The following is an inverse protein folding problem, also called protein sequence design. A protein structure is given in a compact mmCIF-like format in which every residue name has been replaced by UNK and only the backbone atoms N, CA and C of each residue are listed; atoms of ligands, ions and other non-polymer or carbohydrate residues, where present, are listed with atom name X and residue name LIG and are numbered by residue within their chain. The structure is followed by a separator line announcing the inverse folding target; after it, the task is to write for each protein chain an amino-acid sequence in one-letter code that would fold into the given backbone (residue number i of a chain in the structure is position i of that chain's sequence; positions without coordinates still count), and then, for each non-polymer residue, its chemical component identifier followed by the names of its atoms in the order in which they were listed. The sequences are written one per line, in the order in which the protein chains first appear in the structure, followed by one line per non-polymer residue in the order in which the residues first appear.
data_IF_506523069352
#
_entry.id   IF_506523069352
#
_cell.length_a   1.000
_cell.length_b   1.000
_cell.length_c   1.000
_cell.angle_alpha   90.00
_cell.angle_beta   90.00
_cell.angle_gamma   90.00
#
_symmetry.space_group_name_H-M   'P 1'
#
loop_
_entity.id
_entity.type
_entity.pdbx_description
1 polymer ?
#
# COMPACT_ATOMS: atom_id res chain seq x y z
N UNK A 1 -20.11 18.02 -3.54
CA UNK A 1 -20.68 16.49 -3.37
C UNK A 1 -19.78 15.78 -1.48
N UNK A 2 -20.75 14.82 -1.09
CA UNK A 2 -20.07 14.52 0.16
C UNK A 2 -19.93 13.43 0.09
N UNK A 3 -17.97 13.50 1.07
CA UNK A 3 -17.26 12.46 1.11
C UNK A 3 -18.18 10.25 0.92
N UNK A 4 -19.25 10.52 1.22
CA UNK A 4 -19.92 9.50 1.23
C UNK A 4 -19.92 9.28 -0.07
N UNK A 5 -21.03 10.31 -0.83
CA UNK A 5 -21.27 10.23 -2.11
C UNK A 5 -20.17 9.50 -2.91
N UNK A 6 -18.83 10.23 -2.99
CA UNK A 6 -17.40 10.39 -3.50
C UNK A 6 -16.99 8.92 -3.27
N UNK A 7 -17.12 8.45 -2.01
CA UNK A 7 -16.93 6.82 -2.38
C UNK A 7 -17.62 5.92 -2.64
N UNK A 8 -18.77 6.21 -2.47
CA UNK A 8 -19.94 4.96 -3.16
C UNK A 8 -19.89 5.28 -4.81
N UNK A 9 -19.29 6.28 -5.36
CA UNK A 9 -19.19 6.54 -7.06
C UNK A 9 -17.56 5.76 -7.13
N UNK A 10 -16.64 6.19 -6.43
CA UNK A 10 -15.16 5.56 -7.02
C UNK A 10 -15.62 4.00 -6.40
N UNK A 11 -16.07 3.36 -5.55
CA UNK A 11 -16.35 2.03 -5.62
C UNK A 11 -17.21 1.50 -6.88
N UNK A 12 -18.04 2.12 -7.10
CA UNK A 12 -18.63 1.67 -8.12
C UNK A 12 -18.29 1.58 -9.63
N UNK A 13 -17.09 2.46 -9.77
CA UNK A 13 -16.55 3.09 -10.77
C UNK A 13 -15.45 1.77 -10.90
N UNK A 14 -14.34 1.46 -9.84
CA UNK A 14 -13.67 0.54 -9.64
C UNK A 14 -13.90 -1.00 -9.66
N UNK A 15 -15.44 -1.26 -9.85
CA UNK A 15 -15.63 -2.53 -10.53
C UNK A 15 -15.95 -2.30 -12.00
N UNK A 16 -14.76 -1.58 -12.69
CA UNK A 16 -15.11 -1.44 -14.08
C UNK A 16 -13.26 -1.73 -14.62
N UNK A 17 -13.23 -3.09 -15.21
CA UNK A 17 -11.40 -3.48 -15.52
C UNK A 17 -10.86 -2.42 -16.07
N UNK A 18 -11.45 -1.76 -17.10
CA UNK A 18 -10.62 -0.36 -17.51
C UNK A 18 -10.26 0.64 -17.14
N UNK A 19 -11.14 0.84 -16.26
CA UNK A 19 -10.75 1.82 -14.74
C UNK A 19 -9.85 1.84 -13.91
N UNK A 20 -9.58 -0.01 -13.44
CA UNK A 20 -8.46 -0.57 -13.16
C UNK A 20 -7.27 -0.01 -13.16
N UNK A 21 -7.12 -0.69 -14.85
CA UNK A 21 -6.32 -0.56 -15.87
C UNK A 21 -5.39 0.92 -15.84
N UNK A 22 -6.45 1.82 -16.10
CA UNK A 22 -6.00 3.24 -16.03
C UNK A 22 -4.95 3.67 -14.53
N UNK A 23 -5.53 3.14 -13.54
CA UNK A 23 -5.07 3.67 -12.63
C UNK A 23 -3.55 3.04 -12.73
N UNK A 24 -3.25 1.87 -13.25
CA UNK A 24 -2.05 1.49 -13.41
C UNK A 24 -1.04 1.97 -14.12
N UNK A 25 -1.51 2.70 -15.14
CA UNK A 25 -1.22 3.78 -16.33
C UNK A 25 -1.20 5.04 -16.12
N UNK A 26 -1.66 5.59 -14.72
CA UNK A 26 -1.74 6.93 -14.05
C UNK A 26 -2.43 7.69 -14.38
N UNK A 27 -3.45 7.11 -15.23
CA UNK A 27 -4.92 7.82 -16.11
C UNK A 27 -5.94 8.50 -15.28
N UNK A 28 -5.74 7.44 -14.39
CA UNK A 28 -6.77 7.50 -12.99
C UNK A 28 -5.74 7.68 -11.45
N UNK A 29 -6.75 8.46 -10.84
CA UNK A 29 -6.47 8.57 -9.28
C UNK A 29 -8.05 8.44 -8.42
N UNK A 30 -7.74 7.31 -7.32
CA UNK A 30 -9.29 7.59 -6.86
C UNK A 30 -9.25 8.95 -5.78
N UNK A 31 -10.55 8.98 -5.32
CA UNK A 31 -10.36 10.21 -4.09
C UNK A 31 -10.82 9.44 -3.01
N UNK A 32 -10.89 8.55 -2.61
CA UNK A 32 -10.89 7.82 -1.42
C UNK A 32 -10.07 6.27 -0.64
N UNK A 33 -9.65 6.05 -0.37
CA UNK A 33 -8.48 5.35 0.22
C UNK A 33 -9.22 3.93 0.17
N UNK A 34 -8.54 2.63 0.06
CA UNK A 34 -9.14 1.38 0.00
C UNK A 34 -9.74 1.10 -1.29
N UNK A 35 -9.99 1.92 -2.61
CA UNK A 35 -10.40 1.75 -3.57
C UNK A 35 -9.25 1.48 -4.87
N UNK A 36 -9.68 0.62 -5.80
CA UNK A 36 -8.15 0.60 -6.91
C UNK A 36 -7.84 -1.09 -6.92
N UNK A 37 -6.78 -0.63 -8.04
CA UNK A 37 -5.73 -1.88 -8.31
C UNK A 37 -5.01 -2.18 -7.08
N UNK A 38 -4.26 -1.65 -6.08
CA UNK A 38 -3.87 -1.95 -5.11
C UNK A 38 -4.65 -2.14 -3.89
N UNK A 39 -5.76 -2.05 -4.22
CA UNK A 39 -7.27 -2.40 -2.66
C UNK A 39 -6.89 -3.46 -2.17
N UNK A 40 -7.17 -4.10 -1.81
CA UNK A 40 -7.41 -6.07 -1.23
C UNK A 40 -9.48 -5.20 -1.19
N UNK A 41 -9.87 -6.50 -1.68
CA UNK A 41 -11.51 -6.37 -2.21
C UNK A 41 -11.67 -7.69 -0.68
N UNK A 42 -13.03 -7.70 -0.41
CA UNK A 42 -13.62 -8.94 0.41
C UNK A 42 -14.44 -9.26 -0.54
N UNK A 43 -14.99 -8.58 -1.31
CA UNK A 43 -15.67 -9.13 -2.79
C UNK A 43 -14.92 -9.99 -3.70
N UNK A 44 -14.66 -11.44 -3.85
CA UNK A 44 -13.77 -12.04 -4.24
C UNK A 44 -14.03 -12.30 -5.98
N UNK A 45 -15.37 -11.80 -6.02
CA UNK A 45 -15.44 -11.61 -8.15
C UNK A 45 -14.27 -10.42 -8.67
N UNK A 46 -14.52 -9.30 -7.70
CA UNK A 46 -13.80 -7.77 -7.72
C UNK A 46 -12.27 -8.54 -7.48
N UNK A 47 -11.63 -8.84 -6.31
CA UNK A 47 -10.76 -9.20 -6.03
C UNK A 47 -10.11 -10.15 -7.28
N UNK A 48 -10.94 -11.09 -7.73
CA UNK A 48 -10.39 -11.82 -9.16
C UNK A 48 -10.65 -11.21 -10.10
N UNK A 49 -11.05 -10.08 -10.53
CA UNK A 49 -11.09 -9.39 -11.64
C UNK A 49 -9.70 -8.11 -11.28
N UNK A 50 -9.41 -7.74 -10.22
CA UNK A 50 -8.27 -7.02 -9.93
C UNK A 50 -6.77 -7.58 -10.10
N UNK A 51 -6.80 -9.29 -9.77
CA UNK A 51 -5.39 -10.10 -9.92
C UNK A 51 -5.37 -9.99 -11.45
N UNK A 52 -6.27 -10.39 -12.15
CA UNK A 52 -6.48 -10.53 -13.55
C UNK A 52 -5.97 -9.20 -14.35
N UNK A 53 -6.46 -8.39 -14.17
CA UNK A 53 -6.19 -6.33 -14.82
C UNK A 53 -4.55 -6.47 -14.28
N UNK A 54 -3.99 -6.88 -13.43
CA UNK A 54 -2.74 -6.71 -12.77
C UNK A 54 -1.65 -7.42 -13.48
N UNK A 55 -2.43 -8.89 -13.84
CA UNK A 55 -1.31 -9.83 -14.68
C UNK A 55 -1.53 -9.64 -16.18
N UNK A 56 -2.61 -8.83 -16.49
CA UNK A 56 -2.30 -8.57 -18.34
C UNK A 56 -1.70 -7.27 -18.20
N UNK A 57 -1.90 -6.37 -17.47
CA UNK A 57 -0.76 -5.42 -17.48
C UNK A 57 0.55 -5.95 -17.67
N UNK A 58 0.88 -6.34 -17.17
CA UNK A 58 2.58 -6.89 -17.14
C UNK A 58 3.35 -5.96 -17.48
N UNK A 59 3.42 -5.03 -16.75
CA UNK A 59 4.13 -3.58 -16.70
C UNK A 59 5.61 -4.18 -16.11
N UNK A 60 6.86 -2.97 -16.29
CA UNK A 60 8.12 -2.78 -15.83
C UNK A 60 8.00 -1.61 -14.68
N UNK A 61 9.57 -1.88 -14.38
CA UNK A 61 10.09 -0.37 -13.46
C UNK A 61 9.40 0.35 -14.18
N UNK A 62 10.02 0.62 -15.36
CA UNK A 62 9.51 2.00 -15.49
C UNK A 62 7.85 2.63 -15.95
N UNK A 63 7.21 1.70 -16.19
CA UNK A 63 5.90 1.86 -16.55
C UNK A 63 5.01 2.20 -14.76
N UNK A 64 5.44 1.32 -14.14
CA UNK A 64 5.35 1.60 -12.81
C UNK A 64 5.86 2.94 -12.34
N UNK A 65 6.82 3.45 -12.63
CA UNK A 65 7.06 4.67 -12.06
C UNK A 65 6.62 5.83 -12.80
N UNK A 66 6.38 5.19 -13.90
CA UNK A 66 5.90 6.81 -15.07
C UNK A 66 4.33 6.86 -13.83
N UNK A 67 3.49 5.85 -14.14
CA UNK A 67 2.03 5.66 -13.29
C UNK A 67 2.33 6.27 -12.27
N UNK A 68 3.05 6.27 -10.89
CA UNK A 68 3.17 6.63 -9.53
C UNK A 68 3.73 8.21 -9.92
N UNK A 69 4.77 8.63 -10.58
CA UNK A 69 4.66 10.41 -11.51
C UNK A 69 3.31 10.68 -11.25
N UNK A 70 2.44 10.02 -12.62
CA UNK A 70 1.79 10.61 -12.37
C UNK A 70 -0.40 10.66 -11.95
N UNK A 71 -0.08 9.59 -11.44
CA UNK A 71 -0.69 9.79 -9.59
C UNK A 71 -0.27 11.04 -8.63
N UNK A 72 0.95 10.50 -8.38
CA UNK A 72 1.53 11.97 -7.85
C UNK A 72 1.20 13.64 -8.09
N UNK A 73 1.34 13.85 -9.65
CA UNK A 73 0.85 15.03 -9.86
C UNK A 73 -0.16 14.93 -10.05
N UNK A 74 -1.54 14.57 -10.14
CA UNK A 74 -2.75 14.74 -10.04
C UNK A 74 -2.85 14.69 -8.86
N UNK A 75 -2.45 14.39 -7.82
CA UNK A 75 -2.74 14.43 -6.03
C UNK A 75 -2.46 15.74 -5.76
N UNK A 76 -1.09 15.94 -6.05
CA UNK A 76 -0.53 17.17 -6.11
C UNK A 76 -1.41 18.58 -6.59
N UNK A 77 -1.78 18.45 -7.99
CA UNK A 77 -3.10 19.65 -8.74
C UNK A 77 -4.39 19.50 -7.96
N UNK A 78 -4.56 18.50 -7.48
CA UNK A 78 -5.86 18.40 -7.21
C UNK A 78 -5.96 18.89 -5.77
N UNK A 79 -5.26 18.88 -4.84
CA UNK A 79 -4.97 19.44 -3.61
C UNK A 79 -4.57 21.01 -4.05
N UNK A 80 -4.29 21.65 -4.99
CA UNK A 80 -3.84 22.75 -4.89
C UNK A 80 -5.35 23.42 -5.63
N UNK A 81 -6.37 23.09 -6.03
CA UNK A 81 -7.51 23.30 -6.82
C UNK A 81 -8.63 22.93 -5.45
N UNK A 82 -8.15 22.50 -4.52
CA UNK A 82 -9.48 22.18 -3.67
C UNK A 82 -10.19 21.43 -3.85
N UNK A 83 -10.07 20.01 -4.97
CA UNK A 83 -10.46 18.91 -5.27
C UNK A 83 -10.75 17.82 -4.10
N UNK A 84 -11.64 16.97 -4.13
CA UNK A 84 -11.48 15.89 -3.19
C UNK A 84 -10.30 15.03 -3.33
N UNK A 85 -9.54 14.77 -2.26
CA UNK A 85 -8.50 13.81 -2.67
C UNK A 85 -8.76 12.52 -1.49
N UNK A 86 -7.64 11.33 -1.85
CA UNK A 86 -7.93 10.25 -0.91
C UNK A 86 -7.15 11.17 0.56
N UNK A 87 -7.64 10.31 1.75
CA UNK A 87 -6.85 11.29 3.10
C UNK A 87 -5.70 10.09 3.00
N UNK A 88 -5.82 9.78 2.70
CA UNK A 88 -4.29 8.09 2.99
C UNK A 88 -3.86 8.13 1.30
N UNK A 89 -2.87 8.05 1.12
CA UNK A 89 -2.41 8.00 -0.39
C UNK A 89 -1.06 7.67 -0.32
N UNK A 90 -0.42 7.04 -1.78
CA UNK A 90 1.12 6.88 -2.05
C UNK A 90 1.68 7.87 -2.68
N UNK A 91 2.80 8.49 -2.36
CA UNK A 91 3.05 9.84 -3.19
C UNK A 91 4.91 9.21 -3.47
N UNK A 92 5.18 9.17 -4.84
CA UNK A 92 6.50 9.05 -5.66
C UNK A 92 7.52 10.27 -4.67
N UNK A 93 8.57 9.49 -4.16
CA UNK A 93 9.59 10.54 -4.33
C UNK A 93 11.04 10.04 -5.38
N UNK A 94 11.05 11.06 -5.24
CA UNK A 94 12.27 10.69 -6.77
C UNK A 94 13.72 10.65 -5.57
N UNK A 95 14.76 9.95 -6.41
CA UNK A 95 16.29 10.14 -5.81
C UNK A 95 16.64 11.39 -5.51
N UNK A 96 17.00 11.73 -4.55
CA UNK A 96 17.22 12.65 -4.02
C UNK A 96 16.22 13.42 -3.24
N UNK A 97 15.22 13.54 -3.08
CA UNK A 97 14.18 13.77 -2.73
C UNK A 97 14.15 13.26 -1.00
N UNK A 98 13.40 14.16 -0.38
CA UNK A 98 13.38 13.43 0.98
C UNK A 98 11.78 12.75 1.23
N UNK A 99 11.78 12.13 2.24
CA UNK A 99 10.13 11.39 2.33
C UNK A 99 9.43 12.85 3.09
N UNK A 100 8.23 12.99 2.57
CA UNK A 100 7.23 13.84 2.96
C UNK A 100 6.94 14.01 4.25
N UNK A 101 6.85 15.58 5.02
CA UNK A 101 6.48 15.49 6.07
C UNK A 101 5.20 15.39 6.56
N UNK A 102 3.81 14.66 6.16
CA UNK A 102 2.96 13.82 6.37
C UNK A 102 2.75 12.38 6.03
N UNK A 103 4.26 11.93 5.82
CA UNK A 103 4.34 10.39 6.06
C UNK A 103 3.79 10.04 7.07
N UNK A 104 3.24 8.81 6.84
CA UNK A 104 2.72 8.08 8.22
C UNK A 104 3.59 6.87 8.33
N UNK A 105 3.88 7.58 9.85
CA UNK A 105 4.60 6.31 10.77
C UNK A 105 4.01 5.15 10.73
N UNK A 106 4.72 4.11 10.54
CA UNK A 106 4.02 2.65 10.58
C UNK A 106 4.36 2.12 11.94
N UNK A 107 5.80 2.47 12.32
CA UNK A 107 6.43 1.41 13.45
C UNK A 107 7.86 2.27 13.25
N UNK A 108 8.73 1.62 14.21
CA UNK A 108 9.96 1.91 14.56
C UNK A 108 10.97 0.74 13.87
N UNK A 109 12.27 1.65 14.05
CA UNK A 109 13.08 0.40 14.68
C UNK A 109 13.93 0.13 15.26
N UNK A 110 14.46 -0.68 16.34
CA UNK A 110 14.77 -1.15 17.66
C UNK A 110 15.78 -0.18 18.39
N UNK A 111 16.32 0.60 17.49
CA UNK A 111 16.88 2.18 17.69
C UNK A 111 16.01 3.52 18.03
N UNK A 112 14.47 3.28 17.82
CA UNK A 112 13.31 4.11 18.03
C UNK A 112 13.66 4.98 16.71
N UNK A 113 14.46 4.87 15.93
CA UNK A 113 14.15 5.58 14.71
C UNK A 113 13.06 5.31 13.78
N UNK A 114 12.40 6.56 13.86
CA UNK A 114 10.52 5.98 12.69
C UNK A 114 10.68 5.71 11.39
N UNK A 115 9.88 4.79 11.47
CA UNK A 115 10.12 3.59 9.93
C UNK A 115 8.96 4.27 9.31
N UNK A 116 8.39 4.44 7.87
CA UNK A 116 7.37 4.80 7.08
C UNK A 116 7.25 3.74 5.99
N UNK A 117 5.95 3.35 5.69
CA UNK A 117 5.53 1.95 4.51
C UNK A 117 6.32 2.95 3.06
N UNK A 118 6.83 2.15 2.28
CA UNK A 118 7.03 2.19 1.02
C UNK A 118 6.83 1.27 0.20
N UNK A 119 7.09 1.46 -0.92
CA UNK A 119 6.38 0.65 -2.46
C UNK A 119 7.35 0.81 -3.46
N UNK A 120 7.60 -0.06 -4.47
CA UNK A 120 8.25 -0.32 -5.40
C UNK A 120 8.21 -1.45 -6.19
N UNK A 121 8.29 -1.11 -7.80
CA UNK A 121 7.96 -2.27 -8.53
C UNK A 121 8.87 -2.99 -8.87
N UNK A 122 8.85 -4.53 -8.48
CA UNK A 122 10.09 -5.21 -8.44
C UNK A 122 9.65 -6.90 -8.78
N UNK A 123 10.46 -7.29 -10.11
CA UNK A 123 10.05 -8.54 -10.58
C UNK A 123 8.11 -8.91 -11.16
N UNK A 124 8.15 -7.72 -11.04
CA UNK A 124 6.88 -7.98 -11.80
C UNK A 124 5.67 -7.45 -10.51
N UNK A 125 5.90 -7.51 -9.97
CA UNK A 125 4.99 -7.01 -8.15
C UNK A 125 5.48 -5.06 -8.17
N UNK A 126 4.38 -4.71 -7.18
CA UNK A 126 4.31 -3.40 -6.45
C UNK A 126 5.08 -4.22 -5.36
N UNK A 127 5.89 -4.02 -4.48
CA UNK A 127 6.33 -5.06 -3.40
C UNK A 127 6.04 -3.83 -1.91
N UNK A 128 5.87 -4.06 -1.19
CA UNK A 128 5.85 -3.26 0.16
C UNK A 128 7.27 -3.49 1.11
N UNK A 129 7.77 -2.36 1.50
CA UNK A 129 8.97 -2.25 2.31
C UNK A 129 8.72 -1.19 2.98
N UNK A 130 10.10 -0.74 3.50
CA UNK A 130 9.72 0.50 4.63
C UNK A 130 10.61 1.33 4.33
N UNK A 131 10.43 2.74 4.59
CA UNK A 131 11.15 3.71 4.19
C UNK A 131 12.00 4.18 5.64
N UNK A 132 12.82 5.35 5.71
CA UNK A 132 13.32 5.85 6.67
C UNK A 132 14.34 7.04 6.56
N UNK A 133 14.00 8.11 7.32
CA UNK A 133 15.72 9.32 6.99
C UNK A 133 16.84 8.59 7.57
N UNK A 134 16.69 7.69 7.91
CA UNK A 134 18.15 6.77 8.46
C UNK A 134 18.44 6.08 7.56
N UNK A 135 17.13 5.63 6.55
CA UNK A 135 17.48 4.50 5.73
C UNK A 135 18.21 5.04 3.95
N UNK A 136 19.00 5.23 3.32
CA UNK A 136 19.14 5.76 2.44
C UNK A 136 18.10 4.99 1.35
N UNK A 137 17.04 5.12 1.70
CA UNK A 137 15.65 5.33 0.30
C UNK A 137 15.17 4.57 1.04
N UNK A 138 14.58 3.38 0.21
CA UNK A 138 13.73 2.29 0.55
C UNK A 138 14.29 0.97 0.62
N UNK A 139 13.98 -0.08 1.74
CA UNK A 139 14.61 -1.41 1.76
C UNK A 139 12.56 -1.73 1.46
N UNK A 140 13.00 -2.65 0.03
CA UNK A 140 12.00 -3.77 -0.11
C UNK A 140 12.41 -5.59 0.31
N UNK A 141 11.97 -6.17 1.37
CA UNK A 141 12.13 -7.42 1.88
C UNK A 141 11.90 -7.94 0.09
N UNK A 142 12.92 -8.83 -0.43
CA UNK A 142 12.44 -9.94 -1.68
C UNK A 142 13.75 -11.26 -1.70
N UNK A 143 12.57 -12.01 -1.73
CA UNK A 143 14.09 -13.43 -1.35
C UNK A 143 14.35 -13.67 -0.07
N UNK A 144 14.64 -13.16 0.48
CA UNK A 144 15.33 -13.39 2.09
C UNK A 144 15.84 -12.14 2.06
N UNK A 145 16.47 -11.34 1.06
CA UNK A 145 17.29 -9.93 0.92
C UNK A 145 16.37 -8.59 1.28
N UNK A 146 17.09 -7.61 1.91
CA UNK A 146 16.60 -6.20 1.48
C UNK A 146 17.52 -5.33 0.51
N UNK A 147 16.35 -5.03 -0.57
CA UNK A 147 16.75 -4.35 -1.52
C UNK A 147 16.53 -2.91 -1.23
N UNK A 148 17.44 -2.15 -1.74
CA UNK A 148 17.74 -0.67 -1.43
C UNK A 148 17.10 0.01 -2.53
N UNK A 149 16.42 1.24 -2.85
CA UNK A 149 15.32 2.26 -3.90
C UNK A 149 15.78 3.47 -2.99
N UNK A 150 16.33 3.95 -4.14
CA UNK A 150 16.11 5.73 -4.38
C UNK A 150 15.42 6.35 -4.56
N UNK A 151 14.23 5.66 -5.43
CA UNK A 151 12.96 6.26 -5.78
C UNK A 151 12.00 5.14 -5.73
N UNK A 152 10.78 5.67 -4.89
CA UNK A 152 10.01 4.56 -4.54
C UNK A 152 8.50 5.45 -4.41
N UNK A 153 7.78 4.99 -3.83
CA UNK A 153 6.66 5.50 -2.81
C UNK A 153 6.02 5.58 -1.87
N UNK A 154 5.73 6.47 -1.33
CA UNK A 154 5.56 6.85 0.67
C UNK A 154 4.61 6.51 0.55
N UNK A 155 3.63 6.25 2.13
CA UNK A 155 2.19 6.29 2.53
C UNK A 155 2.01 7.61 2.97
N UNK A 156 1.33 8.52 2.56
CA UNK A 156 1.26 10.19 3.32
C UNK A 156 -0.17 10.08 3.48
N UNK A 157 -0.64 10.93 3.98
CA UNK A 157 -1.59 11.63 4.45
C UNK A 157 -1.67 11.91 6.24
N UNK A 158 -3.20 11.60 6.48
CA UNK A 158 -4.11 11.63 7.70
C UNK A 158 -3.70 10.37 8.78
N UNK A 159 -2.92 10.03 9.31
CA UNK A 159 -2.65 8.95 9.85
C UNK A 159 -3.78 8.94 11.23
N UNK A 160 -4.93 9.83 11.19
CA UNK A 160 -5.55 9.22 12.27
C UNK A 160 -7.20 8.69 11.80
N UNK A 161 -7.00 8.53 10.24
CA UNK A 161 -7.86 7.70 9.98
C UNK A 161 -7.97 6.61 9.58
N UNK A 162 -6.88 5.88 10.02
CA UNK A 162 -6.22 4.13 9.55
C UNK A 162 -5.74 3.70 11.47
N UNK A 163 -6.04 2.54 11.50
CA UNK A 163 -5.71 1.53 12.79
C UNK A 163 -5.07 0.13 12.53
N UNK A 164 -4.44 0.03 13.26
CA UNK A 164 -3.52 -1.60 13.29
C UNK A 164 -4.67 -2.03 14.09
N UNK A 165 -5.06 -3.34 13.33
CA UNK A 165 -5.44 -4.87 14.18
C UNK A 165 -4.94 -5.87 14.21
N UNK A 166 -4.86 -6.62 15.25
CA UNK A 166 -4.12 -8.02 15.31
C UNK A 166 -4.79 -8.77 14.37
N UNK A 167 -4.01 -9.55 13.58
CA UNK A 167 -4.02 -10.68 13.03
C UNK A 167 -4.80 -11.60 13.93
N UNK A 168 -5.62 -11.97 13.43
CA UNK A 168 -6.49 -13.43 13.29
C UNK A 168 -6.71 -14.28 12.57
N UNK A 169 -5.90 -15.64 12.72
CA UNK A 169 -5.65 -16.78 11.69
C UNK A 169 -7.29 -17.51 11.68
N UNK A 170 -8.44 -16.96 12.54
CA UNK A 170 -10.08 -17.20 12.02
C UNK A 170 -10.38 -16.56 11.20
N UNK A 171 -10.09 -15.08 10.86
CA UNK A 171 -10.63 -14.14 9.32
C UNK A 171 -10.53 -15.27 8.37
N UNK A 172 -11.18 -15.42 7.90
CA UNK A 172 -12.04 -15.78 6.35
C UNK A 172 -11.06 -15.02 5.33
N UNK A 173 -11.06 -13.62 5.17
CA UNK A 173 -10.55 -12.40 5.00
C UNK A 173 -9.42 -11.82 5.31
N UNK A 174 -8.36 -11.16 5.10
CA UNK A 174 -7.17 -10.53 5.41
C UNK A 174 -7.29 -9.67 6.17
N UNK A 175 -8.38 -9.02 6.85
CA UNK A 175 -8.59 -8.08 7.97
C UNK A 175 -10.13 -8.14 8.50
N UNK A 176 -10.21 -7.26 9.61
CA UNK A 176 -11.68 -7.51 10.36
C UNK A 176 -12.87 -7.29 9.33
N UNK A 177 -13.69 -8.05 9.57
CA UNK A 177 -15.20 -7.85 9.19
C UNK A 177 -15.49 -5.88 9.48
N UNK A 178 -15.86 -5.39 8.22
CA UNK A 178 -16.68 -3.49 8.89
C UNK A 178 -15.28 -2.86 8.55
N UNK A 179 -14.22 -3.23 8.18
CA UNK A 179 -12.50 -2.46 8.46
C UNK A 179 -12.72 -2.59 6.85
N UNK A 180 -12.15 -1.55 6.38
CA UNK A 180 -10.61 -1.78 5.11
C UNK A 180 -9.50 -1.95 5.02
N UNK A 181 -8.41 -2.87 4.77
CA UNK A 181 -6.89 -2.39 4.27
C UNK A 181 -6.71 -1.58 3.66
N UNK A 182 -5.45 -0.74 4.22
CA UNK A 182 -4.96 0.12 3.44
C UNK A 182 -3.95 -0.48 2.47
N UNK A 183 -4.02 0.50 1.27
CA UNK A 183 -3.77 0.16 -0.05
C UNK A 183 -2.06 -0.48 0.73
N UNK A 184 -1.96 -1.43 -0.04
CA UNK A 184 -0.06 -1.68 -0.54
C UNK A 184 0.20 -1.64 -1.66
N UNK A 185 0.70 -3.13 -2.21
CA UNK A 185 0.69 -3.41 -3.82
C UNK A 185 -0.33 -4.69 -4.22
N UNK A 186 0.53 -5.41 -4.79
CA UNK A 186 0.54 -6.82 -5.69
C UNK A 186 1.96 -6.73 -5.83
N UNK A 187 1.74 -8.09 -5.61
CA UNK A 187 2.85 -9.56 -6.58
C UNK A 187 3.00 -9.59 -7.46
N UNK A 188 4.01 -10.34 -8.13
CA UNK A 188 3.89 -10.54 -9.68
C UNK A 188 3.08 -11.24 -10.44
N UNK A 189 2.12 -12.07 -9.38
CA UNK A 189 1.30 -12.82 -9.56
C UNK A 189 0.04 -12.66 -9.34
N UNK A 190 -0.29 -11.08 -8.95
CA UNK A 190 -1.25 -10.24 -8.54
C UNK A 190 -2.40 -10.18 -7.46
N UNK A 191 -1.51 -11.07 -6.14
CA UNK A 191 -1.95 -10.86 -4.99
C UNK A 191 -2.24 -9.58 -4.61
N UNK A 192 -2.56 -9.44 -3.85
CA UNK A 192 -2.59 -8.37 -2.83
C UNK A 192 -1.44 -8.17 -1.53
N UNK A 193 -0.75 -7.45 -1.46
CA UNK A 193 0.14 -7.17 -0.34
C UNK A 193 -0.34 -5.79 0.31
N UNK A 194 -0.46 -6.71 1.58
CA UNK A 194 -1.23 -5.53 2.66
C UNK A 194 0.26 -5.28 3.29
N UNK A 195 -0.06 -3.64 4.38
CA UNK A 195 0.44 -3.10 5.45
C UNK A 195 0.72 -3.82 6.60
N UNK A 196 1.39 -4.88 6.81
CA UNK A 196 1.64 -5.23 8.02
C UNK A 196 2.63 -4.76 8.99
N UNK A 197 2.86 -4.96 10.51
CA UNK A 197 3.81 -4.79 11.25
C UNK A 197 3.82 -6.21 12.52
N UNK A 198 4.81 -5.95 13.11
CA UNK A 198 5.17 -7.07 14.48
C UNK A 198 5.58 -6.19 15.48
N UNK A 199 5.80 -6.60 16.33
CA UNK A 199 6.13 -6.29 17.54
C UNK A 199 7.47 -7.23 18.28
N UNK A 200 7.40 -8.01 17.17
CA UNK A 200 8.74 -9.47 18.06
C UNK A 200 10.10 -8.72 17.59
N UNK A 201 10.06 -7.69 16.77
CA UNK A 201 11.52 -7.26 16.76
C UNK A 201 11.54 -5.63 16.96
N UNK A 202 10.46 -5.10 18.03
CA UNK A 202 10.58 -4.04 18.30
C UNK A 202 9.63 -3.24 16.93
N UNK A 203 8.14 -3.07 16.66
CA UNK A 203 7.14 -2.32 15.78
C UNK A 203 7.62 -2.50 14.51
N UNK A 204 8.59 -3.85 14.07
CA UNK A 204 9.39 -3.91 12.82
C UNK A 204 8.22 -3.89 11.73
N UNK A 205 8.19 -3.14 10.39
CA UNK A 205 7.84 -3.49 9.05
C UNK A 205 7.40 -4.88 8.75
N UNK A 206 6.43 -5.45 8.19
CA UNK A 206 6.41 -6.93 7.81
C UNK A 206 5.47 -6.99 6.89
N UNK A 207 5.74 -7.73 5.44
CA UNK A 207 4.69 -7.87 4.26
C UNK A 207 3.91 -8.68 4.61
N UNK A 208 2.58 -8.98 4.22
CA UNK A 208 1.36 -9.48 4.30
C UNK A 208 0.49 -10.30 2.93
N UNK A 209 1.09 -10.83 2.48
CA UNK A 209 0.24 -11.40 1.30
C UNK A 209 -0.93 -11.64 1.32
N UNK A 210 -2.31 -11.50 1.12
CA UNK A 210 -3.95 -11.50 1.27
C UNK A 210 -4.01 -12.92 0.98
N UNK A 211 -4.29 -13.43 2.01
CA UNK A 211 -5.20 -14.71 2.33
C UNK A 211 -3.94 -16.11 2.51
N UNK A 212 -2.67 -15.51 3.12
CA UNK A 212 -2.02 -16.15 3.73
C UNK A 212 -2.03 -16.29 5.16
N UNK A 213 -1.70 -17.11 5.90
CA UNK A 213 -1.51 -17.44 7.23
C UNK A 213 -0.46 -16.65 7.91
N UNK A 214 0.60 -16.47 7.37
CA UNK A 214 1.66 -15.43 8.32
C UNK A 214 2.05 -14.08 7.42
N UNK A 215 2.79 -13.22 7.37
CA UNK A 215 3.21 -12.33 7.41
C UNK A 215 4.81 -12.08 7.33
N UNK A 216 5.75 -11.75 6.23
CA UNK A 216 7.28 -12.29 5.98
C UNK A 216 7.63 -10.79 6.51
N UNK A 217 9.18 -10.96 7.42
CA UNK A 217 9.71 -9.90 7.93
C UNK A 217 11.10 -10.13 7.59
N UNK A 218 11.85 -9.17 6.66
CA UNK A 218 13.32 -9.19 6.80
C UNK A 218 14.01 -8.41 7.79
N UNK A 219 14.76 -9.06 8.74
CA UNK A 219 15.51 -8.42 10.05
C UNK A 219 17.29 -8.85 9.91
N UNK A 220 17.84 -7.84 10.51
CA UNK A 220 19.11 -8.18 10.74
C UNK A 220 20.03 -8.76 9.48
N UNK A 221 19.75 -8.70 7.78
CA UNK A 221 19.85 -9.63 6.50
C UNK A 221 19.69 -10.84 7.31
N UNK A 222 18.74 -11.47 7.52
CA UNK A 222 18.45 -13.02 7.72
C UNK A 222 17.23 -12.77 6.30
N UNK A 223 16.73 -13.82 6.33
CA UNK A 223 15.64 -14.52 5.38
C UNK A 223 14.31 -14.20 5.81
N UNK A 224 13.89 -14.05 5.08
CA UNK A 224 12.25 -13.78 5.25
C UNK A 224 11.46 -15.06 6.82
N UNK A 225 11.23 -14.14 8.05
CA UNK A 225 10.74 -15.23 8.81
C UNK A 225 9.28 -14.83 9.11
N UNK A 226 8.93 -16.35 8.74
CA UNK A 226 7.26 -16.48 9.11
C UNK A 226 6.68 -16.02 10.34
N UNK A 227 5.96 -15.08 10.29
CA UNK A 227 5.94 -14.52 11.36
C UNK A 227 3.87 -14.86 11.16
N UNK A 228 3.74 -14.78 12.95
CA UNK A 228 2.10 -15.07 13.26
C UNK A 228 1.67 -13.93 13.91
N UNK A 229 2.35 -13.19 14.72
CA UNK A 229 1.76 -12.44 15.43
C UNK A 229 2.42 -10.86 15.13
N UNK A 230 1.05 -10.63 14.25
CA UNK A 230 1.39 -9.59 13.23
C UNK A 230 0.34 -8.63 13.31
N UNK A 231 -0.13 -6.99 13.42
CA UNK A 231 -0.77 -6.38 12.94
C UNK A 231 -0.96 -5.89 11.55
N UNK A 232 -2.18 -5.30 10.90
CA UNK A 232 -2.53 -4.82 9.44
C UNK A 232 -2.85 -3.08 9.69
N UNK A 233 -2.72 -2.68 8.72
CA UNK A 233 -3.26 -1.02 8.95
C UNK A 233 -4.56 -1.42 8.06
N UNK A 234 -5.81 -0.93 8.87
CA UNK A 234 -6.96 -0.74 8.10
C UNK A 234 -7.58 0.60 8.61
N UNK A 235 -8.58 0.95 7.41
CA UNK A 235 -9.67 2.16 7.88
C UNK A 235 -10.57 1.71 8.66
N UNK A 236 -10.70 2.03 9.98
CA UNK A 236 -11.94 1.71 10.57
C UNK A 236 -13.21 2.28 10.44
N UNK A 237 -13.42 3.29 9.40
CA UNK A 237 -14.60 3.90 9.16
C UNK A 237 -14.69 4.61 8.02
N UNK A 238 -15.06 3.49 6.81
CA UNK A 238 -15.85 3.12 5.75
C UNK A 238 -16.22 4.57 4.98
N UNK A 239 -16.99 5.53 6.09
CA UNK A 239 -17.50 6.82 5.42
C UNK A 239 -16.41 7.87 5.22
N UNK A 240 -15.09 7.58 6.15
CA UNK A 240 -14.39 8.51 6.23
C UNK A 240 -13.19 8.55 5.49
N UNK A 241 -12.93 7.32 5.15
CA UNK A 241 -11.75 7.11 3.62
C UNK A 241 -11.26 7.67 2.86
#
# INVERSE_FOLDING_TARGET
MSRPQVIQEDEASARNPAHLDQELKGARVWRAGGIGIFAYSLDGGLEGTKNRVYKDWNGSFDASLYGARQRTAAFRNARQNGWVVPLVRWELVEDGQRIPPDAIQIGNEANGQPLYSARVFLNGGVEVGKAGHHISGAEIPYFGEGKHFRTFEVLVGDGSVVQWYPFHPGWADSHPAGTQAVDGGRTGDGKAELIARTNEFGLAFTEYIARDDHAYVAYGGEEKRNVRNFEILAFPNLSAR
#
